data_IF_689759857214
#
_entry.id   IF_689759857214
#
_cell.length_a   1.000
_cell.length_b   1.000
_cell.length_c   1.000
_cell.angle_alpha   90.00
_cell.angle_beta   90.00
_cell.angle_gamma   90.00
#
_symmetry.space_group_name_H-M   'P 1'
#
loop_
_entity.id
_entity.type
_entity.pdbx_description
1 polymer ?
#
# COMPACT_ATOMS: atom_id res chain seq x y z
N UNK A 1 -9.56 12.67 -18.46
CA UNK A 1 -8.34 13.31 -18.55
C UNK A 1 -8.55 14.00 -17.29
N UNK A 2 -6.81 13.88 -16.71
CA UNK A 2 -6.53 14.95 -15.06
C UNK A 2 -6.39 16.49 -15.94
N UNK A 3 -6.89 17.54 -15.12
CA UNK A 3 -6.72 18.26 -15.10
C UNK A 3 -5.39 18.53 -14.43
N UNK A 4 -5.13 20.41 -14.92
CA UNK A 4 -3.23 20.33 -14.51
C UNK A 4 -3.29 20.46 -13.35
N UNK A 5 -4.43 21.26 -12.30
CA UNK A 5 -4.62 21.15 -10.64
C UNK A 5 -4.59 20.54 -10.02
N UNK A 6 -4.77 18.94 -10.56
CA UNK A 6 -4.95 17.35 -10.01
C UNK A 6 -3.69 16.86 -9.33
N UNK A 7 -3.49 16.37 -8.10
CA UNK A 7 -2.50 15.88 -7.17
C UNK A 7 -3.22 14.08 -7.09
N UNK A 8 -2.09 13.73 -6.43
CA UNK A 8 -2.50 12.74 -5.81
C UNK A 8 -3.01 12.89 -4.32
N UNK A 9 -2.88 14.10 -3.55
CA UNK A 9 -3.52 14.92 -2.40
C UNK A 9 -5.28 14.84 -2.70
N UNK A 10 -5.32 15.27 -4.45
CA UNK A 10 -6.62 15.42 -4.93
C UNK A 10 -7.68 14.08 -4.22
N UNK A 11 -7.26 13.08 -4.76
CA UNK A 11 -7.92 11.62 -4.44
C UNK A 11 -8.56 12.39 -3.00
N UNK A 12 -8.03 12.41 -2.17
CA UNK A 12 -8.34 12.28 -0.74
C UNK A 12 -9.42 13.46 -0.58
N UNK A 13 -9.32 14.83 -1.17
CA UNK A 13 -9.95 16.07 -0.99
C UNK A 13 -11.26 15.33 -1.81
N UNK A 14 -11.04 15.10 -2.89
CA UNK A 14 -12.03 14.73 -3.92
C UNK A 14 -13.17 13.78 -3.14
N UNK A 15 -12.83 12.99 -2.15
CA UNK A 15 -13.96 12.25 -1.87
C UNK A 15 -13.87 12.35 -0.45
N UNK A 16 -13.28 13.48 0.11
CA UNK A 16 -14.12 14.33 1.13
C UNK A 16 -15.32 14.75 0.89
N UNK A 17 -15.32 15.62 -0.30
CA UNK A 17 -16.43 16.50 -0.69
C UNK A 17 -17.00 15.53 -1.21
N UNK A 18 -17.28 14.67 -2.22
CA UNK A 18 -17.96 13.28 -2.26
C UNK A 18 -19.05 13.23 -0.80
N UNK A 19 -18.39 11.98 -0.02
CA UNK A 19 -19.13 11.35 1.32
C UNK A 19 -18.49 11.73 2.48
N UNK A 20 -17.50 13.25 2.56
CA UNK A 20 -17.38 13.80 3.66
C UNK A 20 -16.75 12.95 4.75
N UNK A 21 -16.39 13.70 6.02
CA UNK A 21 -14.90 13.06 6.76
C UNK A 21 -15.54 11.52 8.07
N UNK A 22 -17.01 11.17 7.91
CA UNK A 22 -16.93 9.91 8.99
C UNK A 22 -16.60 8.87 8.35
N UNK A 23 -16.84 8.44 6.96
CA UNK A 23 -16.34 7.19 6.34
C UNK A 23 -15.11 6.79 6.63
N UNK A 24 -14.92 5.65 6.88
CA UNK A 24 -13.79 4.69 7.15
C UNK A 24 -12.75 4.88 6.02
N UNK A 25 -11.46 4.95 6.33
CA UNK A 25 -11.15 4.82 4.72
C UNK A 25 -10.13 3.93 4.90
N UNK A 26 -9.47 3.55 6.38
CA UNK A 26 -8.14 3.24 6.74
C UNK A 26 -8.29 2.11 7.57
N UNK A 27 -7.43 1.22 7.94
CA UNK A 27 -7.50 0.45 9.25
C UNK A 27 -5.84 0.45 9.58
N UNK A 28 -5.56 0.43 10.29
CA UNK A 28 -4.19 0.57 11.37
C UNK A 28 -4.25 -0.93 12.34
N UNK A 29 -3.68 -1.58 11.87
CA UNK A 29 -3.04 -2.68 12.59
C UNK A 29 -2.38 -2.22 13.91
N UNK A 30 -3.25 -2.97 14.73
CA UNK A 30 -2.36 -2.55 16.69
C UNK A 30 -2.00 -4.30 16.97
N UNK A 31 -2.27 -5.41 16.45
CA UNK A 31 -1.92 -6.31 16.98
C UNK A 31 -2.15 -8.11 16.18
N UNK A 32 -1.74 -8.56 16.31
CA UNK A 32 -1.81 -9.84 15.74
C UNK A 32 -3.61 -10.13 15.43
N UNK A 33 -4.39 -10.26 14.44
CA UNK A 33 -5.83 -9.75 14.19
C UNK A 33 -6.66 -9.31 14.41
N UNK A 34 -5.70 -7.89 14.94
CA UNK A 34 -6.60 -6.45 15.59
C UNK A 34 -6.32 -5.27 14.85
N UNK A 35 -7.22 -4.57 14.56
CA UNK A 35 -7.10 -3.62 13.43
C UNK A 35 -7.99 -2.42 15.03
N UNK A 36 -7.71 -1.23 13.96
CA UNK A 36 -7.87 0.27 14.64
C UNK A 36 -8.60 0.65 13.49
N UNK A 37 -9.76 1.16 13.16
CA UNK A 37 -10.42 1.66 12.06
C UNK A 37 -9.92 3.59 12.08
N UNK A 38 -9.63 3.87 10.99
CA UNK A 38 -9.00 5.07 10.60
C UNK A 38 -10.48 5.67 9.91
N UNK A 39 -11.01 6.85 10.55
CA UNK A 39 -11.80 7.81 9.18
C UNK A 39 -11.36 8.42 8.42
N UNK A 40 -11.29 9.14 7.17
CA UNK A 40 -11.62 10.06 6.38
C UNK A 40 -11.13 11.48 6.63
N UNK A 41 -11.64 11.84 7.74
CA UNK A 41 -11.50 12.77 8.48
C UNK A 41 -10.18 13.37 9.40
N UNK A 42 -9.78 12.05 10.26
CA UNK A 42 -8.85 11.84 10.96
C UNK A 42 -7.50 11.57 10.38
N UNK A 43 -7.94 10.54 8.79
CA UNK A 43 -6.64 10.14 7.89
C UNK A 43 -6.26 11.70 7.14
N UNK A 44 -6.85 12.69 7.07
CA UNK A 44 -7.07 13.55 6.39
C UNK A 44 -6.31 14.88 7.03
N UNK A 45 -6.40 14.75 8.86
CA UNK A 45 -5.99 15.83 9.57
C UNK A 45 -4.43 15.43 9.88
N UNK A 46 -4.23 13.98 9.86
CA UNK A 46 -2.73 13.48 10.18
C UNK A 46 -1.75 13.84 8.89
N UNK A 47 -2.37 13.73 7.53
CA UNK A 47 -1.97 14.13 6.45
C UNK A 47 -1.41 15.67 6.28
N UNK A 48 -2.40 16.60 6.64
CA UNK A 48 -2.30 18.02 7.11
C UNK A 48 -1.44 18.36 7.82
N UNK A 49 -1.23 17.86 9.10
CA UNK A 49 -0.11 17.38 10.13
C UNK A 49 1.13 17.35 9.68
N UNK A 50 1.51 16.08 9.23
CA UNK A 50 2.74 15.95 8.69
C UNK A 50 3.33 17.21 7.46
N UNK A 51 2.51 16.97 6.94
CA UNK A 51 2.64 18.25 5.83
C UNK A 51 2.96 19.46 6.49
N UNK A 52 2.37 19.85 7.56
CA UNK A 52 3.21 21.30 8.05
C UNK A 52 4.28 21.05 8.68
N UNK A 53 4.17 20.09 8.96
CA UNK A 53 5.82 19.49 9.97
C UNK A 53 7.01 18.94 9.09
N UNK A 54 6.82 18.77 7.44
CA UNK A 54 7.77 18.48 6.49
C UNK A 54 7.93 20.04 6.50
N UNK A 55 7.08 21.20 5.98
CA UNK A 55 7.06 22.30 5.61
C UNK A 55 8.33 22.70 7.00
N UNK A 56 8.01 22.97 8.08
CA UNK A 56 8.56 23.44 9.05
C UNK A 56 9.97 22.79 8.79
N UNK A 57 10.05 21.34 8.56
CA UNK A 57 11.46 20.68 8.40
C UNK A 57 12.48 21.72 7.44
N UNK A 58 11.70 21.48 6.59
CA UNK A 58 12.51 22.84 5.38
C UNK A 58 12.24 21.72 3.96
N UNK A 59 11.20 20.88 4.01
CA UNK A 59 11.09 20.09 2.44
C UNK A 59 10.09 20.98 1.96
N UNK A 60 10.45 21.70 0.90
CA UNK A 60 9.67 22.58 -0.08
C UNK A 60 9.47 21.70 -1.60
N UNK A 61 8.72 22.30 -2.22
CA UNK A 61 8.51 21.51 -3.22
C UNK A 61 9.68 20.95 -4.51
N UNK A 62 9.43 19.82 -4.93
CA UNK A 62 10.84 19.32 -5.86
C UNK A 62 11.65 18.76 -4.87
N UNK A 63 11.25 18.96 -3.19
CA UNK A 63 12.79 18.30 -2.40
C UNK A 63 12.20 16.84 -2.24
N UNK A 64 13.05 16.08 -1.87
CA UNK A 64 13.54 14.44 -2.10
C UNK A 64 13.24 14.00 -0.85
N UNK A 65 12.26 13.13 -0.01
CA UNK A 65 12.03 12.56 1.17
C UNK A 65 11.78 10.87 0.89
N UNK A 66 13.17 9.69 1.92
CA UNK A 66 13.17 8.65 1.64
C UNK A 66 11.69 8.26 2.78
N UNK A 67 11.25 7.18 2.52
CA UNK A 67 10.57 6.34 3.26
C UNK A 67 10.64 4.92 3.86
N UNK A 68 11.44 4.37 3.96
CA UNK A 68 12.00 3.18 4.69
C UNK A 68 11.27 2.42 5.09
N UNK A 69 10.42 1.72 5.20
CA UNK A 69 9.46 0.97 5.45
C UNK A 69 8.47 0.04 5.07
N UNK A 70 8.73 -1.24 6.09
CA UNK A 70 7.38 -1.90 5.89
C UNK A 70 5.86 -1.33 5.30
N UNK A 71 4.73 -2.26 4.83
CA UNK A 71 3.57 -1.72 4.56
C UNK A 71 2.99 -1.36 5.67
N UNK A 72 2.92 0.19 5.95
CA UNK A 72 2.73 0.34 7.54
C UNK A 72 1.58 1.73 6.85
N UNK A 73 0.37 1.94 7.94
CA UNK A 73 -0.27 2.82 7.54
C UNK A 73 0.31 4.56 8.03
N UNK A 74 1.06 4.83 8.41
CA UNK A 74 1.93 5.89 8.82
C UNK A 74 3.18 6.20 7.27
N UNK A 75 3.23 5.07 6.24
CA UNK A 75 3.47 5.07 5.30
C UNK A 75 2.88 5.81 3.69
N UNK A 76 1.53 5.83 4.23
CA UNK A 76 0.27 6.05 3.88
C UNK A 76 0.07 7.34 3.30
N UNK A 77 0.41 7.90 5.24
CA UNK A 77 -0.25 9.04 5.87
C UNK A 77 1.44 10.25 4.90
N UNK A 78 2.09 9.73 4.89
CA UNK A 78 3.94 10.52 4.78
C UNK A 78 3.32 10.58 3.18
N UNK A 79 2.86 9.32 2.62
CA UNK A 79 2.87 9.86 1.23
C UNK A 79 1.71 10.69 0.85
N UNK A 80 1.04 10.82 1.42
CA UNK A 80 -0.24 11.84 0.95
C UNK A 80 0.54 13.70 1.32
N UNK A 81 1.15 13.33 2.35
CA UNK A 81 1.50 14.54 2.94
C UNK A 81 2.74 15.43 2.34
N UNK A 82 3.58 14.40 1.82
CA UNK A 82 4.36 14.89 0.83
C UNK A 82 4.03 14.98 -0.66
N UNK A 83 3.10 14.23 -1.11
CA UNK A 83 2.19 14.77 -2.28
C UNK A 83 1.76 16.22 -2.03
N UNK A 84 0.75 16.65 -1.03
CA UNK A 84 0.39 17.57 -0.45
C UNK A 84 0.65 19.07 -1.09
N UNK A 85 2.35 19.10 -0.71
CA UNK A 85 3.07 20.35 -0.42
C UNK A 85 4.39 19.99 -1.70
N UNK A 86 3.82 19.26 -2.78
CA UNK A 86 4.92 18.83 -4.02
C UNK A 86 6.45 18.33 -3.70
N UNK A 87 6.41 17.97 -2.57
CA UNK A 87 7.89 16.77 -2.52
C UNK A 87 7.96 15.68 -3.06
N UNK A 88 8.36 15.05 -3.54
CA UNK A 88 9.16 13.74 -3.74
C UNK A 88 9.40 12.89 -3.22
N UNK A 89 8.54 12.08 -3.14
CA UNK A 89 8.52 10.51 -2.42
C UNK A 89 9.46 9.49 -3.07
N UNK A 90 11.12 9.15 -2.37
CA UNK A 90 12.18 8.60 -2.74
C UNK A 90 12.21 7.49 -2.23
N UNK A 91 11.03 6.27 -1.97
CA UNK A 91 10.67 5.14 -1.17
C UNK A 91 12.06 4.02 -1.64
N UNK A 92 12.54 3.64 -0.28
CA UNK A 92 13.68 2.25 -0.31
C UNK A 92 12.45 1.10 -0.07
N UNK A 93 12.92 -0.07 -0.33
CA UNK A 93 12.53 -1.56 -0.22
C UNK A 93 12.91 -1.54 0.74
N UNK A 94 11.96 -2.45 2.40
CA UNK A 94 12.39 -2.46 3.12
C UNK A 94 13.13 -3.55 3.84
N UNK A 95 13.76 -4.27 2.23
CA UNK A 95 14.49 -5.71 2.29
C UNK A 95 15.72 -5.20 1.97
N UNK A 96 15.94 -3.64 1.46
CA UNK A 96 17.14 -3.22 0.91
C UNK A 96 17.98 -2.93 1.70
N UNK A 97 19.77 -3.50 1.31
CA UNK A 97 20.40 -3.36 2.25
C UNK A 97 21.18 -1.51 2.40
N UNK A 98 21.83 -1.24 3.56
CA UNK A 98 22.66 0.15 3.92
C UNK A 98 23.16 0.78 2.78
N UNK A 99 23.95 -0.32 1.45
CA UNK A 99 24.37 0.41 0.66
C UNK A 99 23.39 0.39 -0.74
N UNK A 100 22.68 -0.13 -0.74
CA UNK A 100 21.41 0.36 -1.95
C UNK A 100 20.46 1.43 -1.41
N UNK A 101 20.37 1.40 -0.10
CA UNK A 101 20.40 2.78 0.40
C UNK A 101 20.62 3.54 0.10
N UNK A 102 21.77 3.73 0.64
CA UNK A 102 22.88 4.84 0.03
C UNK A 102 23.21 5.53 -0.85
N UNK A 103 22.82 4.73 -1.81
CA UNK A 103 22.61 4.94 -3.51
C UNK A 103 21.94 5.77 -3.87
N UNK A 104 20.33 5.43 -3.52
CA UNK A 104 19.27 6.24 -3.71
C UNK A 104 19.19 7.12 -2.82
N UNK A 105 19.68 7.79 -1.44
CA UNK A 105 19.39 8.90 -0.76
C UNK A 105 20.70 9.86 -1.72
N UNK A 106 21.84 9.39 -1.69
CA UNK A 106 22.20 10.56 -2.22
C UNK A 106 22.47 10.75 -3.97
N UNK A 107 21.59 9.40 -4.84
CA UNK A 107 21.55 10.12 -6.03
C UNK A 107 20.47 11.24 -6.25
N UNK A 108 19.25 10.99 -5.32
CA UNK A 108 18.32 11.85 -5.39
C UNK A 108 18.43 13.09 -4.05
N UNK A 109 19.24 12.69 -3.89
CA UNK A 109 19.33 14.67 -2.54
C UNK A 109 18.60 14.03 -1.64
N UNK A 110 18.01 13.30 -0.87
CA UNK A 110 17.22 12.98 0.01
C UNK A 110 17.60 13.96 1.39
N UNK A 111 16.53 14.49 1.73
CA UNK A 111 16.94 15.56 2.76
C UNK A 111 16.58 15.25 4.12
N UNK A 112 15.45 14.17 3.93
CA UNK A 112 14.77 13.54 5.39
C UNK A 112 14.36 12.33 5.08
N UNK A 113 15.03 11.19 5.90
CA UNK A 113 14.29 10.24 5.80
C UNK A 113 13.72 9.35 7.08
N UNK A 114 12.15 8.82 6.77
CA UNK A 114 11.84 8.05 7.96
C UNK A 114 11.83 6.80 8.03
N UNK A 115 12.23 6.04 8.62
CA UNK A 115 12.08 4.59 9.06
C UNK A 115 10.84 3.96 9.66
N UNK A 116 10.69 2.95 9.87
CA UNK A 116 9.70 2.35 10.23
C UNK A 116 9.76 1.88 12.05
N UNK A 117 11.07 0.82 11.76
CA UNK A 117 11.60 0.33 12.93
C UNK A 117 12.94 0.67 13.58
N UNK A 118 13.33 0.37 14.42
CA UNK A 118 14.76 0.23 15.18
C UNK A 118 15.64 -0.37 14.10
N UNK A 119 15.51 -1.36 13.62
CA UNK A 119 16.49 -2.32 12.18
C UNK A 119 16.68 -1.15 11.56
N UNK A 120 15.85 -0.67 10.78
CA UNK A 120 15.73 0.11 9.54
C UNK A 120 16.41 1.21 9.94
N UNK A 121 16.37 2.00 10.88
CA UNK A 121 16.65 3.17 11.66
C UNK A 121 18.11 2.55 11.77
N UNK A 122 18.75 2.09 12.37
CA UNK A 122 19.94 1.67 12.30
C UNK A 122 21.08 1.63 11.17
N UNK A 123 20.24 0.60 10.42
CA UNK A 123 20.31 0.50 9.11
C UNK A 123 21.11 1.75 8.19
N UNK A 124 19.89 2.90 8.40
CA UNK A 124 20.29 4.01 7.63
C UNK A 124 21.16 5.02 8.55
N UNK A 125 21.22 4.72 10.17
CA UNK A 125 22.20 6.12 10.41
C UNK A 125 23.60 5.32 10.33
N UNK A 126 23.78 3.88 10.21
CA UNK A 126 25.62 3.35 9.90
C UNK A 126 25.62 4.20 8.08
N UNK A 127 25.16 4.76 7.49
CA UNK A 127 25.42 5.40 6.19
C UNK A 127 25.06 6.41 6.55
N UNK A 128 25.17 7.38 7.46
CA UNK A 128 24.37 8.36 7.29
C UNK A 128 25.87 9.61 7.03
N UNK A 129 27.00 9.14 7.39
CA UNK A 129 27.87 9.87 7.46
C UNK A 129 28.21 9.77 5.88
N UNK A 130 28.03 8.98 5.24
CA UNK A 130 28.22 9.23 3.78
C UNK A 130 27.18 9.42 2.97
N UNK A 131 26.13 10.49 3.37
CA UNK A 131 24.75 10.71 3.11
C UNK A 131 24.79 12.14 3.43
N UNK A 132 26.14 13.35 2.99
CA UNK A 132 25.84 14.18 3.21
C UNK A 132 24.73 15.36 3.16
N UNK A 133 23.50 15.53 2.49
CA UNK A 133 22.16 15.73 2.28
C UNK A 133 21.07 15.61 3.37
N UNK A 134 21.30 14.54 3.33
CA UNK A 134 20.54 13.73 4.83
C UNK A 134 20.58 14.87 5.77
N UNK A 135 19.52 15.66 6.47
CA UNK A 135 19.57 16.10 7.64
C UNK A 135 19.47 15.34 8.91
N UNK A 136 18.21 14.59 8.42
CA UNK A 136 17.60 13.48 9.69
C UNK A 136 17.34 12.35 9.68
N UNK A 137 17.07 11.34 10.10
CA UNK A 137 16.13 10.12 10.28
C UNK A 137 15.02 10.53 11.63
N UNK A 138 13.85 10.09 11.06
CA UNK A 138 12.82 9.85 12.18
C UNK A 138 12.45 8.67 11.74
N UNK A 139 12.07 8.22 12.95
CA UNK A 139 11.32 6.73 13.29
C UNK A 139 9.98 6.61 13.26
N UNK A 140 9.25 5.90 12.54
CA UNK A 140 7.67 5.11 13.07
C UNK A 140 7.62 5.43 14.18
N UNK A 141 8.00 4.25 14.90
CA UNK A 141 7.93 3.09 16.03
C UNK A 141 8.01 4.52 17.35
N UNK A 142 9.42 5.41 17.09
CA UNK A 142 9.79 6.33 17.57
C UNK A 142 8.28 7.75 17.80
N UNK A 143 6.99 7.28 17.12
CA UNK A 143 5.94 8.79 16.74
C UNK A 143 6.67 9.72 15.75
N UNK A 144 7.43 9.13 14.86
CA UNK A 144 7.81 10.23 13.33
C UNK A 144 6.47 11.03 13.24
N UNK A 145 5.24 10.64 12.72
CA UNK A 145 3.80 11.75 12.70
C UNK A 145 4.11 12.86 13.84
N UNK A 146 3.93 12.41 15.51
CA UNK A 146 3.76 13.19 16.44
C UNK A 146 4.82 14.12 16.69
N UNK A 147 6.36 13.64 15.74
CA UNK A 147 7.26 14.59 15.31
C UNK A 147 7.18 15.93 14.41
N UNK A 148 6.88 14.77 13.46
CA UNK A 148 6.21 16.04 12.42
C UNK A 148 5.27 17.33 12.52
N UNK A 149 4.33 16.29 13.47
CA UNK A 149 3.08 17.06 13.99
C UNK A 149 3.30 18.71 15.05
N UNK A 150 4.17 18.58 15.54
CA UNK A 150 4.78 19.06 16.85
C UNK A 150 5.57 20.32 15.96
N UNK A 151 6.55 19.56 14.91
CA UNK A 151 7.46 20.57 13.76
C UNK A 151 6.10 21.79 13.12
N UNK A 152 5.02 21.33 12.87
CA UNK A 152 4.57 22.29 11.92
C UNK A 152 3.75 22.89 12.92
N UNK A 153 3.39 22.96 14.38
CA UNK A 153 2.38 23.67 14.99
C UNK A 153 2.57 25.31 14.88
N UNK A 154 3.47 25.54 14.32
CA UNK A 154 4.32 27.23 13.67
C UNK A 154 3.82 27.49 12.18
N UNK A 155 3.79 26.98 11.27
CA UNK A 155 2.83 26.56 9.84
C UNK A 155 1.94 27.04 9.57
N UNK A 156 0.93 27.68 9.22
CA UNK A 156 -0.44 28.27 9.29
C UNK A 156 -0.98 27.71 8.12
N UNK A 157 -2.35 27.58 8.36
CA UNK A 157 -2.82 26.98 7.22
C UNK A 157 -3.09 27.45 5.83
N UNK A 158 -2.63 29.30 5.91
CA UNK A 158 -2.40 29.64 4.49
C UNK A 158 -1.12 29.21 4.21
N UNK A 159 -0.40 29.01 4.52
CA UNK A 159 1.13 28.70 3.73
C UNK A 159 0.77 27.36 3.69
N UNK A 160 0.17 26.25 4.17
CA UNK A 160 0.12 24.96 3.84
C UNK A 160 -0.86 24.98 2.53
N UNK A 161 -1.95 26.23 2.62
CA UNK A 161 -2.59 25.97 1.20
C UNK A 161 -2.33 26.27 0.20
N UNK A 162 -1.03 27.27 0.05
CA UNK A 162 -0.25 28.05 -0.86
C UNK A 162 0.52 27.16 -1.68
N UNK A 163 1.34 26.46 -0.59
CA UNK A 163 1.92 24.97 -1.00
C UNK A 163 0.98 23.93 -1.58
N UNK A 164 0.00 23.73 -1.56
CA UNK A 164 -1.19 22.73 -2.10
C UNK A 164 -1.67 23.34 -3.15
N UNK A 165 -1.38 24.21 -3.47
CA UNK A 165 -2.44 25.52 -4.77
C UNK A 165 -1.11 25.37 -5.49
N UNK A 166 0.81 25.68 -5.31
CA UNK A 166 1.25 25.62 -6.29
C UNK A 166 2.23 23.90 -6.32
N UNK A 167 1.27 22.96 -6.36
CA UNK A 167 1.49 21.60 -7.14
C UNK A 167 0.57 21.11 -7.89
N UNK A 168 1.05 20.97 -9.18
CA UNK A 168 0.21 20.55 -10.17
C UNK A 168 0.35 19.34 -10.49
N UNK A 169 -0.45 18.52 -11.33
CA UNK A 169 -0.65 17.05 -12.11
C UNK A 169 0.93 16.62 -12.78
N UNK A 170 1.77 17.77 -13.30
CA UNK A 170 2.98 17.06 -14.26
C UNK A 170 4.30 17.75 -13.32
N UNK A 171 3.80 17.82 -11.75
CA UNK A 171 5.00 17.57 -10.77
C UNK A 171 5.32 16.32 -10.31
N UNK A 172 6.77 16.41 -10.24
CA UNK A 172 7.25 15.04 -9.97
C UNK A 172 6.68 14.34 -8.62
N UNK A 173 5.95 13.37 -8.36
CA UNK A 173 5.84 12.68 -7.08
C UNK A 173 6.31 11.97 -6.45
N UNK A 174 7.26 11.04 -7.17
CA UNK A 174 8.26 10.16 -6.96
C UNK A 174 9.22 9.63 -7.38
N UNK A 175 10.48 9.20 -7.64
CA UNK A 175 11.39 8.43 -7.91
C UNK A 175 11.30 7.13 -7.54
N UNK A 176 11.36 6.28 -8.52
CA UNK A 176 11.43 4.76 -8.02
C UNK A 176 12.51 3.98 -8.28
N UNK A 177 13.10 3.97 -7.83
CA UNK A 177 14.69 2.82 -8.02
C UNK A 177 14.14 1.27 -8.36
N UNK A 178 14.50 0.90 -9.59
CA UNK A 178 14.52 -0.30 -10.03
C UNK A 178 16.08 -0.88 -9.77
N UNK A 179 16.08 -2.24 -10.48
CA UNK A 179 17.53 -3.19 -10.50
C UNK A 179 17.21 -3.01 -11.80
N UNK A 180 18.34 -2.34 -12.34
CA UNK A 180 18.52 -2.30 -14.01
C UNK A 180 19.59 -3.62 -14.25
N UNK A 181 18.99 -4.34 -15.64
CA UNK A 181 19.96 -5.11 -16.13
C UNK A 181 21.49 -4.56 -15.99
N UNK A 182 22.09 -3.64 -16.31
CA UNK A 182 23.50 -2.69 -16.05
C UNK A 182 24.18 -2.85 -14.31
N UNK A 183 23.26 -3.47 -13.67
CA UNK A 183 23.91 -3.30 -12.14
C UNK A 183 23.33 -2.56 -11.05
N UNK A 184 23.47 -0.84 -12.00
CA UNK A 184 23.72 0.21 -10.87
C UNK A 184 21.53 0.63 -11.10
N UNK A 185 20.83 0.37 -9.63
CA UNK A 185 19.83 1.21 -9.95
C UNK A 185 19.40 2.42 -10.29
N UNK A 186 18.58 2.41 -11.27
CA UNK A 186 18.01 3.51 -12.01
C UNK A 186 16.55 4.12 -11.31
N UNK A 187 16.54 5.34 -11.25
CA UNK A 187 15.83 6.55 -10.86
C UNK A 187 14.81 6.34 -11.80
N UNK A 188 13.40 5.96 -11.82
CA UNK A 188 12.49 6.01 -12.62
C UNK A 188 11.24 7.14 -12.10
N UNK A 189 11.10 8.71 -12.94
CA UNK A 189 10.38 9.40 -12.75
C UNK A 189 9.22 9.48 -12.92
N UNK A 190 8.02 9.61 -11.70
CA UNK A 190 6.92 9.58 -11.94
C UNK A 190 5.95 11.00 -11.48
N UNK A 191 5.35 11.23 -12.32
CA UNK A 191 4.12 12.42 -12.17
C UNK A 191 3.32 11.94 -11.03
N UNK A 192 2.45 13.37 -10.57
CA UNK A 192 0.66 13.07 -10.07
C UNK A 192 -0.10 12.39 -11.72
N UNK A 193 0.49 13.27 -12.63
CA UNK A 193 -0.54 12.69 -13.71
C UNK A 193 -0.73 11.44 -14.20
N UNK A 194 1.19 10.74 -13.87
CA UNK A 194 1.17 9.50 -14.37
C UNK A 194 0.10 8.27 -13.58
N UNK A 195 0.37 8.68 -12.06
CA UNK A 195 -0.82 7.53 -11.31
C UNK A 195 -2.06 7.92 -11.53
N UNK A 196 -2.27 9.58 -11.69
CA UNK A 196 -4.19 9.30 -11.69
C UNK A 196 -4.38 8.93 -12.75
N UNK A 197 -3.92 8.78 -14.43
CA UNK A 197 -4.25 8.42 -15.64
C UNK A 197 -4.58 6.89 -14.82
N UNK A 198 -3.50 6.42 -14.49
CA UNK A 198 -3.87 4.66 -13.92
C UNK A 198 -4.75 4.56 -13.28
N UNK A 199 -5.04 5.64 -12.09
CA UNK A 199 -6.07 4.93 -11.25
C UNK A 199 -7.33 5.68 -11.89
N UNK A 200 -7.89 5.97 -12.83
CA UNK A 200 -8.66 6.47 -13.86
C UNK A 200 -8.92 5.35 -14.58
N UNK A 201 -8.29 4.50 -15.06
CA UNK A 201 -8.26 3.47 -16.07
C UNK A 201 -8.24 2.43 -15.30
N UNK A 202 -8.03 2.31 -14.08
CA UNK A 202 -8.11 1.11 -13.13
C UNK A 202 -9.79 1.41 -12.51
N UNK A 203 -10.45 2.60 -12.41
CA UNK A 203 -11.61 2.31 -11.93
C UNK A 203 -12.67 2.17 -13.48
N UNK A 204 -12.27 2.50 -14.44
CA UNK A 204 -13.09 2.22 -15.61
C UNK A 204 -12.85 0.66 -16.42
N UNK A 205 -11.41 0.08 -15.84
CA UNK A 205 -12.04 -1.14 -16.17
C UNK A 205 -12.08 -2.41 -15.29
N UNK A 206 -12.06 -1.98 -13.51
CA UNK A 206 -12.55 -2.57 -12.78
C UNK A 206 -13.02 -2.19 -11.35
N UNK A 207 -13.76 -1.05 -12.20
CA UNK A 207 -14.89 -0.56 -10.90
C UNK A 207 -15.43 -1.36 -10.29
N UNK A 208 -16.30 -2.48 -10.55
CA UNK A 208 -16.91 -3.28 -9.97
C UNK A 208 -15.87 -4.06 -8.48
N UNK A 209 -14.33 -4.07 -9.06
CA UNK A 209 -13.94 -4.68 -7.33
C UNK A 209 -13.29 -3.30 -6.89
N UNK A 210 -13.21 -2.08 -7.55
CA UNK A 210 -11.99 -1.02 -7.18
C UNK A 210 -13.74 -0.22 -6.27
N UNK A 211 -14.33 -0.11 -6.23
CA UNK A 211 -15.40 0.81 -6.34
C UNK A 211 -16.62 0.36 -5.72
N UNK A 212 -17.25 -0.96 -5.92
CA UNK A 212 -18.62 -1.42 -5.78
C UNK A 212 -18.38 -1.96 -4.53
N UNK A 213 -19.78 -2.05 -3.97
CA UNK A 213 -19.58 -2.77 -2.28
C UNK A 213 -18.82 -2.50 -1.28
N UNK A 214 -18.66 -1.74 -1.05
CA UNK A 214 -17.63 -1.29 -0.04
C UNK A 214 -16.18 -1.86 -0.13
N UNK A 215 -15.97 -1.39 -0.98
CA UNK A 215 -14.22 -2.00 -1.32
C UNK A 215 -13.50 -2.39 -0.08
N UNK A 216 -13.14 -3.48 0.63
CA UNK A 216 -11.85 -3.55 1.53
C UNK A 216 -10.15 -4.18 0.74
N UNK A 217 -9.32 -3.73 1.01
CA UNK A 217 -8.18 -4.24 0.56
C UNK A 217 -7.41 -4.05 1.83
N UNK A 218 -6.70 -5.69 1.91
CA UNK A 218 -5.64 -5.73 2.41
C UNK A 218 -4.15 -5.57 1.72
N UNK A 219 -3.51 -4.85 2.18
CA UNK A 219 -2.33 -4.39 1.34
C UNK A 219 -1.26 -4.90 2.16
N UNK A 220 -0.60 -5.95 1.52
CA UNK A 220 0.48 -6.19 2.26
C UNK A 220 1.93 -6.87 1.05
N UNK A 221 1.66 -5.72 -0.28
CA UNK A 221 2.86 -5.96 -1.37
C UNK A 221 3.78 -4.28 -0.57
N UNK A 222 4.74 -4.63 -1.26
CA UNK A 222 6.01 -3.42 -0.96
C UNK A 222 5.30 -1.93 -1.34
N UNK A 223 5.37 -0.88 -0.86
CA UNK A 223 4.52 0.11 -1.27
C UNK A 223 5.71 0.96 -2.11
N UNK A 224 6.77 0.58 -1.38
CA UNK A 224 8.29 0.96 -2.62
C UNK A 224 8.07 0.76 -4.37
N UNK A 225 7.37 -0.29 -4.27
CA UNK A 225 6.46 -0.74 -5.74
C UNK A 225 5.71 0.21 -6.17
N UNK A 226 5.45 1.04 -7.73
CA UNK A 226 4.58 1.87 -8.11
C UNK A 226 3.36 0.73 -8.37
N UNK A 227 2.88 -0.71 -8.32
CA UNK A 227 1.83 -1.44 -8.55
C UNK A 227 1.36 -1.44 -6.61
N UNK A 228 1.69 -2.00 -5.83
CA UNK A 228 1.12 -1.44 -4.37
C UNK A 228 0.40 0.20 -4.38
N UNK A 229 1.63 1.04 -5.14
CA UNK A 229 1.03 1.98 -4.32
C UNK A 229 -0.30 2.48 -5.62
N UNK A 230 -0.19 2.09 -6.52
CA UNK A 230 -1.50 1.79 -7.88
C UNK A 230 -2.39 1.62 -6.76
N UNK A 231 -2.49 0.58 -6.38
CA UNK A 231 -3.49 -0.12 -5.38
C UNK A 231 -4.19 0.65 -4.28
N UNK A 232 -3.39 1.21 -3.58
CA UNK A 232 -3.59 1.79 -2.60
C UNK A 232 -4.35 3.17 -2.62
N UNK A 233 -3.83 3.71 -4.30
CA UNK A 233 -4.65 5.23 -4.45
C UNK A 233 -6.31 4.83 -4.78
N UNK A 234 -6.05 3.80 -5.51
CA UNK A 234 -7.36 3.15 -6.11
C UNK A 234 -8.50 3.28 -4.64
N UNK A 235 -8.16 2.33 -3.96
CA UNK A 235 -8.81 2.70 -2.91
C UNK A 235 -8.99 3.63 -1.35
N UNK A 236 -8.01 4.51 -1.69
CA UNK A 236 -8.54 6.08 -1.04
C UNK A 236 -9.18 6.93 -2.08
N UNK A 237 -9.15 6.67 -2.99
CA UNK A 237 -9.88 7.50 -3.84
C UNK A 237 -11.46 7.62 -4.14
N UNK A 238 -11.66 6.06 -3.88
CA UNK A 238 -13.15 6.00 -4.08
C UNK A 238 -13.75 6.42 -2.62
N UNK A 239 -14.70 6.23 -2.83
CA UNK A 239 -16.06 6.32 -1.88
C UNK A 239 -15.98 6.05 -0.85
N UNK A 240 -16.06 4.83 -0.55
CA UNK A 240 -15.92 4.01 0.91
C UNK A 240 -15.10 2.94 0.98
N UNK A 241 -14.12 2.96 -0.43
CA UNK A 241 -12.89 2.13 0.06
C UNK A 241 -12.14 2.27 1.33
N UNK A 242 -11.62 0.79 1.76
CA UNK A 242 -10.99 0.77 3.01
C UNK A 242 -9.48 -0.05 3.18
N UNK A 243 -8.60 1.06 2.98
CA UNK A 243 -7.06 0.02 3.03
C UNK A 243 -6.84 -0.68 4.56
N UNK A 244 -6.34 -1.77 4.93
CA UNK A 244 -5.78 -2.47 5.54
C UNK A 244 -4.36 -2.72 5.44
N UNK A 245 -3.42 -1.64 6.36
CA UNK A 245 -1.78 -1.68 6.03
C UNK A 245 -1.58 -3.41 6.38
N UNK A 246 -0.78 -3.95 5.70
CA UNK A 246 -0.27 -5.08 6.81
C UNK A 246 1.51 -5.33 6.48
N UNK A 247 1.78 -5.31 7.86
CA UNK A 247 3.37 -5.02 7.51
C UNK A 247 4.45 -6.45 7.65
N UNK A 248 3.89 -7.36 8.14
CA UNK A 248 4.69 -8.83 8.64
C UNK A 248 3.45 -9.74 7.45
N UNK A 249 3.91 -10.77 6.58
CA UNK A 249 3.94 -11.70 6.03
C UNK A 249 2.95 -12.78 6.97
N UNK A 250 3.65 -13.13 8.09
CA UNK A 250 3.59 -14.01 9.57
C UNK A 250 2.25 -13.84 9.38
N UNK A 251 1.69 -13.01 9.63
CA UNK A 251 -0.03 -12.68 10.20
C UNK A 251 -0.76 -12.67 9.51
N UNK A 252 -0.68 -12.88 8.23
CA UNK A 252 -1.72 -12.91 7.09
C UNK A 252 -2.59 -13.29 7.16
N UNK A 253 -2.62 -14.95 7.48
CA UNK A 253 -3.94 -15.60 7.44
C UNK A 253 -4.69 -14.95 8.34
N UNK A 254 -4.75 -15.30 10.02
CA UNK A 254 -5.20 -14.60 10.68
C UNK A 254 -5.90 -12.75 10.53
N UNK A 255 -5.05 -12.14 9.66
CA UNK A 255 -5.47 -10.98 9.58
C UNK A 255 -6.33 -11.12 8.20
N UNK A 256 -6.30 -11.49 7.30
CA UNK A 256 -7.49 -12.12 6.71
C UNK A 256 -8.42 -12.32 7.04
N UNK A 257 -8.58 -13.12 7.93
CA UNK A 257 -9.68 -13.50 9.13
C UNK A 257 -10.78 -12.07 9.70
N UNK A 258 -9.35 -11.16 10.06
CA UNK A 258 -10.26 -10.34 10.98
C UNK A 258 -10.65 -8.95 10.19
N UNK A 259 -9.63 -9.19 9.05
CA UNK A 259 -9.99 -7.74 8.20
C UNK A 259 -11.23 -7.77 7.60
N UNK A 260 -10.97 -9.17 7.01
CA UNK A 260 -12.41 -9.73 5.82
C UNK A 260 -12.13 -8.63 4.33
N UNK A 261 -11.17 -8.32 3.75
CA UNK A 261 -10.74 -7.87 2.16
C UNK A 261 -11.54 -8.44 1.85
N UNK A 262 -11.91 -7.33 0.89
CA UNK A 262 -13.13 -7.98 -0.58
C UNK A 262 -12.36 -8.14 -1.92
N UNK A 263 -10.93 -7.45 -1.75
CA UNK A 263 -10.07 -8.17 -2.76
C UNK A 263 -8.59 -7.86 -2.62
N UNK A 264 -7.43 -8.64 -2.89
CA UNK A 264 -6.41 -8.76 -2.60
C UNK A 264 -5.58 -8.87 -3.75
N UNK A 265 -4.43 -7.69 -3.66
CA UNK A 265 -3.21 -7.82 -4.75
C UNK A 265 -2.36 -8.31 -4.17
N UNK A 266 -1.84 -9.51 -5.30
CA UNK A 266 -1.12 -10.57 -4.77
C UNK A 266 -0.27 -11.17 -5.73
N UNK A 267 1.49 -11.61 -5.40
CA UNK A 267 2.11 -12.44 -6.41
C UNK A 267 1.91 -13.86 -6.56
N UNK A 268 2.11 -14.65 -7.40
CA UNK A 268 1.86 -15.93 -7.02
C UNK A 268 2.32 -16.79 -6.22
N UNK A 269 3.40 -16.40 -5.33
CA UNK A 269 4.28 -16.70 -3.88
C UNK A 269 3.11 -16.53 -2.67
N UNK A 270 2.55 -15.72 -3.04
CA UNK A 270 1.33 -15.68 -1.60
C UNK A 270 0.42 -16.20 -1.91
N UNK A 271 -0.47 -16.79 -2.97
CA UNK A 271 -1.31 -17.62 -3.09
C UNK A 271 -0.38 -18.93 -3.11
N UNK A 272 1.02 -19.59 -3.37
CA UNK A 272 1.46 -20.87 -3.06
C UNK A 272 1.67 -20.79 -1.53
N UNK A 273 2.14 -20.09 -0.17
CA UNK A 273 2.12 -19.88 0.73
C UNK A 273 0.82 -20.06 1.49
N UNK A 274 -0.85 -19.41 1.33
CA UNK A 274 -1.82 -19.72 1.15
C UNK A 274 -2.27 -21.14 1.04
N UNK A 275 -1.76 -22.09 0.10
CA UNK A 275 -2.52 -22.79 -0.27
C UNK A 275 -1.29 -24.00 0.44
N UNK A 276 0.03 -24.05 0.48
CA UNK A 276 0.78 -24.69 1.71
C UNK A 276 0.28 -24.82 3.04
N UNK A 277 -0.08 -23.54 3.81
CA UNK A 277 -0.52 -23.27 4.62
C UNK A 277 -2.19 -24.11 5.04
N UNK A 278 -2.96 -23.81 4.13
CA UNK A 278 -3.94 -24.99 4.05
C UNK A 278 -3.59 -26.38 3.85
N UNK A 279 -2.88 -27.11 2.92
CA UNK A 279 -2.57 -28.13 2.65
C UNK A 279 -1.55 -28.97 4.24
N UNK A 280 -1.18 -28.19 4.93
CA UNK A 280 -0.32 -28.72 6.02
C UNK A 280 -1.42 -28.80 6.90
N UNK A 281 -2.05 -27.82 7.33
CA UNK A 281 -3.45 -27.92 8.09
C UNK A 281 -4.11 -29.56 7.77
N UNK A 282 -4.37 -29.01 6.95
CA UNK A 282 -5.17 -30.71 5.87
C UNK A 282 -4.40 -31.90 6.46
N UNK A 283 -3.09 -32.21 7.01
CA UNK A 283 -2.01 -33.24 6.96
C UNK A 283 -2.38 -34.11 5.83
N UNK A 284 -1.71 -35.52 6.47
CA UNK A 284 -1.45 -36.44 5.22
C UNK A 284 -2.74 -37.49 5.50
N UNK A 285 -3.42 -37.96 6.25
CA UNK A 285 -4.52 -38.39 6.45
C UNK A 285 -5.82 -38.33 5.62
N UNK A 286 -6.90 -38.78 6.04
CA UNK A 286 -7.95 -39.18 5.34
C UNK A 286 -8.62 -37.24 4.90
N UNK A 287 -8.24 -36.30 5.51
CA UNK A 287 -8.70 -34.98 5.31
C UNK A 287 -7.52 -34.24 4.20
N UNK A 288 -6.68 -35.14 4.50
CA UNK A 288 -5.21 -34.44 2.95
C UNK A 288 -5.42 -35.05 2.32
N UNK A 289 -6.34 -36.17 2.14
CA UNK A 289 -6.63 -37.03 0.70
C UNK A 289 -7.54 -35.88 0.00
N UNK A 290 -8.90 -35.80 1.19
CA UNK A 290 -9.78 -34.99 0.42
C UNK A 290 -9.54 -33.32 0.01
N UNK A 291 -8.78 -32.80 0.71
CA UNK A 291 -7.83 -31.50 0.12
C UNK A 291 -7.25 -31.58 -1.05
N UNK A 292 -6.50 -33.13 -1.22
CA UNK A 292 -5.20 -32.86 -2.58
C UNK A 292 -6.81 -33.27 -3.88
N UNK A 293 -7.71 -34.01 -3.52
CA UNK A 293 -9.32 -34.69 -4.56
C UNK A 293 -9.48 -32.86 -4.73
N UNK A 294 -9.38 -32.32 -4.05
CA UNK A 294 -10.59 -30.89 -3.48
C UNK A 294 -9.05 -29.86 -5.15
N UNK A 295 -8.32 -29.71 -4.58
CA UNK A 295 -7.28 -29.16 -5.22
C UNK A 295 -6.89 -29.68 -6.80
N UNK A 296 -7.23 -30.45 -6.84
CA UNK A 296 -7.25 -31.40 -8.24
C UNK A 296 -9.00 -30.56 -9.26
N UNK A 297 -9.71 -30.49 -8.69
CA UNK A 297 -10.96 -30.72 -9.42
C UNK A 297 -11.15 -29.06 -9.93
N UNK A 298 -10.25 -28.42 -8.49
CA UNK A 298 -10.53 -26.88 -8.74
C UNK A 298 -9.54 -26.62 -9.92
N UNK A 299 -8.30 -27.32 -10.11
CA UNK A 299 -7.22 -27.33 -11.35
C UNK A 299 -8.12 -27.20 -12.51
N UNK A 300 -8.42 -28.08 -12.49
CA UNK A 300 -9.53 -29.08 -13.86
C UNK A 300 -10.37 -28.22 -14.26
N UNK A 301 -11.25 -27.58 -13.02
CA UNK A 301 -12.23 -26.49 -13.22
C UNK A 301 -11.95 -25.72 -14.06
N UNK A 302 -11.04 -24.27 -13.58
CA UNK A 302 -10.15 -23.45 -13.88
C UNK A 302 -9.57 -24.08 -15.66
N UNK A 303 -8.91 -24.68 -16.00
CA UNK A 303 -8.51 -24.90 -16.84
C UNK A 303 -9.27 -25.22 -17.93
N UNK A 304 -10.36 -25.78 -17.27
CA UNK A 304 -11.94 -26.02 -18.56
C UNK A 304 -12.54 -24.74 -18.92
N UNK A 305 -12.60 -23.58 -17.91
CA UNK A 305 -13.07 -22.13 -17.92
C UNK A 305 -11.96 -21.60 -18.81
N UNK A 306 -10.61 -21.70 -18.66
CA UNK A 306 -9.79 -21.03 -19.44
C UNK A 306 -9.65 -21.67 -21.20
N UNK A 307 -9.79 -22.36 -21.07
CA UNK A 307 -9.79 -23.12 -22.50
C UNK A 307 -11.10 -22.84 -23.13
N UNK A 308 -12.42 -22.13 -22.47
CA UNK A 308 -13.77 -21.92 -23.39
C UNK A 308 -14.93 -22.95 -23.29
N UNK A 309 -14.08 -24.41 -22.39
CA UNK A 309 -15.09 -25.61 -22.63
C UNK A 309 -15.90 -25.73 -21.32
N UNK A 310 -16.80 -26.27 -21.94
CA UNK A 310 -18.07 -26.47 -21.09
C UNK A 310 -17.80 -27.43 -20.24
N UNK A 311 -17.78 -27.79 -18.94
CA UNK A 311 -17.83 -28.47 -17.73
C UNK A 311 -19.14 -29.81 -17.79
N UNK A 312 -18.38 -30.56 -18.00
CA UNK A 312 -19.15 -32.21 -17.80
C UNK A 312 -20.26 -32.09 -16.49
N UNK A 313 -21.23 -33.15 -16.57
CA UNK A 313 -21.80 -33.38 -15.74
C UNK A 313 -20.89 -33.96 -14.39
N UNK A 314 -20.28 -34.61 -14.17
CA UNK A 314 -19.32 -34.83 -13.32
C UNK A 314 -18.26 -33.72 -12.81
N UNK A 315 -18.29 -33.51 -13.74
CA UNK A 315 -17.28 -31.68 -12.93
C UNK A 315 -18.31 -30.98 -11.92
N UNK A 316 -19.12 -30.72 -12.47
CA UNK A 316 -19.85 -29.86 -11.67
C UNK A 316 -20.34 -30.59 -10.77
N UNK A 317 -20.99 -31.85 -10.80
CA UNK A 317 -21.03 -32.48 -9.08
C UNK A 317 -19.88 -32.40 -8.32
N UNK A 318 -18.82 -32.73 -8.50
CA UNK A 318 -17.52 -32.86 -8.07
C UNK A 318 -16.93 -31.56 -7.57
N UNK A 319 -17.43 -30.42 -8.14
CA UNK A 319 -16.82 -29.12 -8.12
C UNK A 319 -17.83 -28.61 -6.56
N UNK A 320 -19.47 -29.07 -6.97
CA UNK A 320 -20.23 -28.74 -6.07
C UNK A 320 -20.33 -29.30 -4.38
N UNK A 321 -19.74 -30.55 -4.57
CA UNK A 321 -19.18 -31.02 -3.52
C UNK A 321 -18.09 -30.65 -2.79
N UNK A 322 -17.33 -29.95 -3.21
CA UNK A 322 -16.00 -29.26 -2.38
C UNK A 322 -16.45 -28.02 -2.28
N UNK A 323 -17.02 -27.38 -2.95
CA UNK A 323 -17.32 -26.11 -2.46
C UNK A 323 -18.31 -25.76 -1.12
N UNK A 324 -19.03 -27.01 -0.78
CA UNK A 324 -19.48 -26.67 0.76
C UNK A 324 -18.63 -27.40 1.46
N UNK A 325 -17.87 -27.92 1.36
CA UNK A 325 -16.88 -29.03 2.08
C UNK A 325 -15.54 -28.09 2.35
N UNK A 326 -14.83 -27.98 1.50
CA UNK A 326 -13.21 -27.44 0.93
C UNK A 326 -12.97 -26.37 0.88
N UNK A 327 -13.63 -25.97 -0.06
CA UNK A 327 -13.81 -24.23 -0.77
C UNK A 327 -14.25 -23.14 0.11
N UNK A 328 -15.22 -23.76 0.52
CA UNK A 328 -15.79 -22.75 1.72
C UNK A 328 -15.08 -22.64 3.04
N UNK A 329 -14.51 -23.40 3.42
CA UNK A 329 -13.37 -23.44 4.40
C UNK A 329 -12.33 -22.74 4.16
N UNK A 330 -11.89 -22.70 2.92
CA UNK A 330 -10.30 -22.54 2.34
C UNK A 330 -10.56 -20.15 2.22
N UNK A 331 -12.28 -20.56 1.61
CA UNK A 331 -12.52 -18.75 1.53
C UNK A 331 -12.73 -18.40 2.67
N UNK A 332 -13.28 -18.93 3.98
CA UNK A 332 -13.46 -18.62 5.15
C UNK A 332 -12.18 -18.28 5.70
N UNK A 333 -10.89 -18.69 5.16
CA UNK A 333 -9.37 -18.52 5.99
C UNK A 333 -9.14 -17.27 5.20
N UNK A 334 -9.15 -16.86 3.60
CA UNK A 334 -9.09 -15.96 2.92
C UNK A 334 -10.02 -14.85 3.48
N UNK A 335 -11.01 -15.04 3.55
CA UNK A 335 -11.90 -13.85 3.99
C UNK A 335 -13.53 -14.52 3.76
N UNK A 336 -14.70 -13.77 4.17
CA UNK A 336 -15.70 -14.41 4.03
C UNK A 336 -16.60 -14.13 2.64
N UNK A 337 -15.76 -13.13 2.32
CA UNK A 337 -16.44 -12.28 0.91
C UNK A 337 -15.48 -13.01 -0.37
#
# INVERSE_FOLDING_TARGET
AVNDDETLYSLLTERIARTGNATTIAARKTGPGAWSSITTGEFHRLVLAAAKGLIAFGVGKGDAVTLFSATRFEWGVLDFALAAIGAVNVPVYDTDSAAQAERIINDSGVKLAVTDNRERYDRLDSINDRCPGLQRILMMDGNALGALEGLGVSVSDEELEARIADTHADDLATIVYTSGSTGAPKGVELTHRNFLSVVRAGYECLGEVLCDNHPRLLLFLPLAHCFARFIQYCSIGSDDGVVGYLPDMKSLLPDLRSFKPTYLLGVPRVFEKVYNAASRKAGTGFKGRIFAQAAQCAREWSRTEQDGGKHSASQRARHAMFETSVYRAVRGALGPN
#
